data_IF_761094766069
#
_entry.id   IF_761094766069
#
_cell.length_a   1.000
_cell.length_b   1.000
_cell.length_c   1.000
_cell.angle_alpha   90.00
_cell.angle_beta   90.00
_cell.angle_gamma   90.00
#
_symmetry.space_group_name_H-M   'P 1'
#
loop_
_entity.id
_entity.type
_entity.pdbx_description
1 polymer ?
#
# COMPACT_ATOMS: atom_id res chain seq x y z
N UNK A 1 -6.54 -9.43 -30.47
CA UNK A 1 -5.52 -9.28 -28.86
C UNK A 1 -4.94 -7.98 -28.44
N UNK A 2 -4.42 -8.20 -26.87
CA UNK A 2 -4.41 -6.51 -26.29
C UNK A 2 -5.38 -5.34 -25.97
N UNK A 3 -5.37 -5.43 -24.33
CA UNK A 3 -4.51 -5.60 -23.79
C UNK A 3 -4.90 -5.73 -22.09
N UNK A 4 -4.93 -7.13 -21.52
CA UNK A 4 -4.69 -6.84 -20.37
C UNK A 4 -4.32 -6.05 -19.29
N UNK A 5 -4.38 -4.72 -19.44
CA UNK A 5 -3.06 -4.45 -18.42
C UNK A 5 -3.70 -4.77 -16.66
N UNK A 6 -2.61 -5.20 -15.98
CA UNK A 6 -2.63 -5.10 -14.59
C UNK A 6 -3.18 -3.65 -14.14
N UNK A 7 -5.02 -3.84 -13.53
CA UNK A 7 -5.68 -2.66 -13.05
C UNK A 7 -5.51 -2.45 -11.72
N UNK A 8 -4.78 -1.41 -11.07
CA UNK A 8 -4.72 -0.97 -9.95
C UNK A 8 -5.85 -1.73 -8.74
N UNK A 9 -6.78 -1.32 -9.36
CA UNK A 9 -8.25 -1.68 -8.80
C UNK A 9 -8.38 -3.13 -8.41
N UNK A 10 -7.70 -4.41 -8.96
CA UNK A 10 -8.28 -5.60 -8.90
C UNK A 10 -6.28 -6.05 -8.17
N UNK A 11 -5.06 -5.12 -7.89
CA UNK A 11 -4.77 -5.44 -7.06
C UNK A 11 -4.70 -4.85 -5.54
N UNK A 12 -5.30 -3.87 -5.37
CA UNK A 12 -5.85 -3.31 -4.17
C UNK A 12 -6.77 -4.42 -3.15
N UNK A 13 -7.90 -4.70 -4.42
CA UNK A 13 -8.98 -5.94 -3.92
C UNK A 13 -8.20 -7.11 -3.49
N UNK A 14 -7.34 -7.47 -4.22
CA UNK A 14 -6.09 -8.65 -4.44
C UNK A 14 -5.88 -8.67 -2.64
N UNK A 15 -5.00 -7.54 -2.57
CA UNK A 15 -4.02 -7.28 -1.42
C UNK A 15 -5.21 -7.22 -0.02
N UNK A 16 -6.42 -6.42 0.47
CA UNK A 16 -7.16 -6.24 0.98
C UNK A 16 -7.78 -7.65 1.36
N UNK A 17 -8.17 -8.51 0.52
CA UNK A 17 -8.62 -10.24 1.00
C UNK A 17 -7.04 -10.71 1.13
N UNK A 18 -6.22 -10.75 1.13
CA UNK A 18 -4.84 -10.76 1.92
C UNK A 18 -4.71 -10.35 2.98
N UNK A 19 -5.04 -10.01 3.34
CA UNK A 19 -5.02 -8.80 5.08
C UNK A 19 -6.24 -9.18 5.22
N UNK A 20 -7.80 -9.76 5.28
CA UNK A 20 -8.25 -10.06 5.64
C UNK A 20 -8.02 -11.48 6.01
N UNK A 21 -7.16 -12.33 5.37
CA UNK A 21 -6.89 -13.72 5.60
C UNK A 21 -6.03 -13.50 6.59
N UNK A 22 -5.24 -12.64 7.01
CA UNK A 22 -3.93 -12.80 7.50
C UNK A 22 -2.70 -12.85 7.16
N UNK A 23 -2.39 -12.98 5.59
CA UNK A 23 -1.51 -13.42 5.11
C UNK A 23 -1.00 -12.85 4.23
N UNK A 24 0.17 -12.49 4.89
CA UNK A 24 1.90 -11.46 4.26
C UNK A 24 2.10 -11.71 3.05
N UNK A 25 1.60 -10.26 2.18
CA UNK A 25 2.28 -10.59 0.82
C UNK A 25 2.55 -9.23 0.12
N UNK A 26 3.59 -9.47 -0.98
CA UNK A 26 3.73 -7.64 -1.26
C UNK A 26 3.94 -7.82 -2.92
N UNK A 27 3.30 -7.13 -3.39
CA UNK A 27 3.16 -6.88 -5.21
C UNK A 27 3.93 -5.75 -5.40
N UNK A 28 4.43 -5.59 -6.73
CA UNK A 28 4.96 -4.21 -7.01
C UNK A 28 4.22 -4.02 -8.08
N UNK A 29 4.23 -2.76 -8.53
CA UNK A 29 3.92 -2.71 -10.25
C UNK A 29 4.12 -0.76 -10.34
N UNK A 30 5.43 -1.04 -11.26
CA UNK A 30 6.48 -0.25 -11.69
C UNK A 30 6.68 0.53 -10.01
N UNK A 31 6.72 1.90 -9.81
CA UNK A 31 6.86 2.55 -8.53
C UNK A 31 6.41 2.02 -7.39
N UNK A 32 4.90 1.77 -7.57
CA UNK A 32 3.64 1.92 -6.49
C UNK A 32 4.45 -0.32 -5.84
N UNK A 33 3.96 0.21 -4.30
CA UNK A 33 4.18 -1.23 -3.49
C UNK A 33 2.61 -1.27 -3.13
N UNK A 34 2.14 -2.75 -3.15
CA UNK A 34 1.47 -2.96 -2.35
C UNK A 34 1.08 -4.27 -1.48
N UNK A 35 1.44 -4.26 -0.19
CA UNK A 35 1.47 -5.37 0.77
C UNK A 35 0.33 -5.61 1.90
N UNK A 36 0.33 -6.79 1.88
CA UNK A 36 -0.09 -7.12 3.69
C UNK A 36 0.61 -7.63 4.65
N UNK A 37 0.30 -7.72 5.83
CA UNK A 37 0.84 -8.80 6.71
C UNK A 37 0.07 -9.42 7.60
N UNK A 38 0.88 -10.33 8.40
CA UNK A 38 -0.12 -11.49 9.27
C UNK A 38 -0.74 -10.63 10.45
N UNK A 39 -0.29 -9.50 10.57
CA UNK A 39 -1.30 -8.65 11.28
C UNK A 39 -2.56 -8.30 10.86
N UNK A 40 -2.94 -8.67 9.63
CA UNK A 40 -4.03 -8.28 9.13
C UNK A 40 -3.95 -6.37 8.49
N UNK A 41 -3.07 -5.84 8.42
CA UNK A 41 -2.73 -4.31 7.80
C UNK A 41 -2.45 -4.87 6.31
N UNK A 42 -3.04 -3.76 5.72
CA UNK A 42 -2.10 -3.35 4.22
C UNK A 42 -2.35 -2.14 3.93
N UNK A 43 -1.18 -1.77 3.01
CA UNK A 43 -1.02 -0.76 2.54
C UNK A 43 -0.66 -0.21 1.23
N UNK A 44 -0.54 0.73 0.15
CA UNK A 44 -0.39 1.32 -0.84
C UNK A 44 0.65 2.11 -0.32
N UNK A 45 2.27 1.94 -1.20
CA UNK A 45 2.95 2.82 -1.26
C UNK A 45 3.23 3.40 -2.78
N UNK A 46 3.08 4.47 -2.79
CA UNK A 46 4.66 5.16 -3.86
C UNK A 46 6.02 5.61 -3.33
N UNK A 47 6.90 4.80 -3.79
CA UNK A 47 8.30 4.74 -3.57
C UNK A 47 8.83 5.93 -3.30
N UNK A 48 8.45 6.91 -4.99
CA UNK A 48 9.25 7.66 -5.30
C UNK A 48 9.01 8.86 -4.83
N UNK A 49 7.72 9.38 -4.65
CA UNK A 49 7.06 10.68 -3.77
C UNK A 49 6.72 10.15 -2.48
N UNK A 50 7.19 9.15 -1.85
CA UNK A 50 7.38 8.58 -0.48
C UNK A 50 5.90 8.51 0.28
N UNK A 51 4.73 8.30 -0.54
CA UNK A 51 3.49 8.44 -0.61
C UNK A 51 2.75 7.11 -0.27
N UNK A 52 1.62 7.13 1.07
CA UNK A 52 1.00 5.92 1.69
C UNK A 52 -0.18 5.94 1.77
N UNK A 53 -1.03 5.31 1.29
CA UNK A 53 -2.45 4.76 1.75
C UNK A 53 -2.99 3.83 2.34
N UNK A 54 -3.26 3.59 3.53
CA UNK A 54 -3.87 2.08 4.19
C UNK A 54 -5.03 1.80 3.41
N UNK A 55 -4.71 0.84 3.19
CA UNK A 55 -5.73 -0.30 2.81
C UNK A 55 -6.53 -1.19 3.12
N UNK A 56 -6.26 -1.79 4.29
CA UNK A 56 -7.29 -2.55 5.32
C UNK A 56 -5.95 -2.40 6.77
N UNK A 57 -6.89 -2.52 7.91
CA UNK A 57 -6.50 -2.53 9.40
C UNK A 57 -7.36 -3.67 9.80
N UNK A 58 -6.54 -4.52 10.72
CA UNK A 58 -6.64 -5.77 11.46
C UNK A 58 -7.31 -6.37 10.57
N UNK A 59 -7.25 -6.80 9.48
CA UNK A 59 -8.07 -8.08 8.62
C UNK A 59 -9.45 -6.86 7.83
N UNK A 60 -9.85 -5.41 8.63
CA UNK A 60 -10.96 -4.95 7.73
C UNK A 60 -10.58 -3.99 6.75
N UNK A 61 -10.85 -4.24 5.61
CA UNK A 61 -10.51 -2.85 4.48
C UNK A 61 -11.00 -2.04 4.71
N UNK A 62 -10.19 -0.72 4.43
CA UNK A 62 -10.17 1.07 4.14
C UNK A 62 -10.77 1.03 2.76
N UNK A 63 -12.10 2.25 2.46
CA UNK A 63 -12.07 2.60 1.09
C UNK A 63 -10.91 2.97 0.73
N UNK A 64 -10.46 3.26 -0.58
CA UNK A 64 -9.55 4.06 -1.35
C UNK A 64 -10.04 4.39 -2.71
N UNK A 65 -9.63 6.04 -3.18
CA UNK A 65 -10.61 6.62 -4.20
C UNK A 65 -9.26 6.23 -5.02
N UNK A 66 -9.81 5.32 -6.68
CA UNK A 66 -8.60 5.24 -7.52
C UNK A 66 -9.70 5.87 -8.82
N UNK A 67 -8.73 6.75 -9.22
CA UNK A 67 -9.39 7.01 -10.70
C UNK A 67 -8.90 7.03 -11.66
N UNK A 68 -9.21 4.85 -12.57
CA UNK A 68 -8.23 4.56 -13.56
C UNK A 68 -9.07 4.81 -14.90
N UNK A 69 -7.65 5.15 -15.60
CA UNK A 69 -8.24 5.10 -17.51
C UNK A 69 -8.17 3.88 -17.90
N UNK A 70 -8.12 3.70 -19.41
CA UNK A 70 -7.38 2.65 -19.96
C UNK A 70 -5.57 2.86 -20.50
N UNK A 71 -5.27 3.98 -19.69
CA UNK A 71 -3.50 4.71 -19.89
C UNK A 71 -3.18 4.81 -18.57
N UNK A 72 -3.98 5.30 -17.54
CA UNK A 72 -3.31 6.19 -16.28
C UNK A 72 -4.39 5.89 -15.15
N UNK A 73 -3.76 6.21 -13.96
CA UNK A 73 -4.48 6.12 -12.63
C UNK A 73 -4.52 7.19 -11.86
N UNK A 74 -5.09 7.75 -11.10
CA UNK A 74 -4.64 8.83 -10.00
C UNK A 74 -5.28 8.37 -8.44
N UNK A 75 -4.63 8.19 -7.43
CA UNK A 75 -5.11 7.38 -6.19
C UNK A 75 -4.77 8.73 -5.76
N UNK A 76 -5.98 9.22 -4.76
CA UNK A 76 -6.12 9.76 -3.44
C UNK A 76 -4.85 9.42 -2.24
N UNK A 77 -4.02 10.13 -2.24
CA UNK A 77 -2.91 9.45 -0.89
C UNK A 77 -3.55 10.49 0.33
N UNK A 78 -2.82 9.73 1.30
CA UNK A 78 -3.99 10.06 2.69
C UNK A 78 -2.71 10.95 3.63
N UNK A 79 -1.70 9.97 3.33
CA UNK A 79 -0.54 10.74 3.86
C UNK A 79 0.62 10.51 2.96
N UNK A 80 2.63 10.19 4.13
CA UNK A 80 3.29 10.40 3.85
C UNK A 80 4.01 8.74 4.52
N UNK A 81 4.94 8.36 3.98
CA UNK A 81 5.69 7.47 4.90
C UNK A 81 7.06 6.96 4.68
N UNK A 82 7.74 6.79 6.41
CA UNK A 82 9.03 6.84 5.81
C UNK A 82 9.48 5.37 6.72
N UNK A 83 10.79 4.83 5.93
CA UNK A 83 11.49 3.48 6.78
C UNK A 83 12.75 3.85 7.66
N UNK A 84 12.66 3.69 8.83
CA UNK A 84 14.08 4.17 9.63
C UNK A 84 13.64 3.07 10.60
N UNK A 85 15.06 2.17 9.69
CA UNK A 85 15.20 0.39 10.07
C UNK A 85 14.04 -0.51 10.07
N UNK A 86 13.77 -1.01 11.32
CA UNK A 86 12.45 -2.24 10.94
C UNK A 86 11.05 -0.94 11.52
N UNK A 87 11.22 0.33 11.96
CA UNK A 87 10.24 1.08 11.90
C UNK A 87 9.58 1.48 10.46
N UNK A 88 7.96 1.46 10.33
CA UNK A 88 7.54 1.78 9.40
C UNK A 88 6.81 2.93 9.80
N UNK A 89 7.10 4.29 9.47
CA UNK A 89 6.24 5.38 10.22
C UNK A 89 5.19 5.65 9.13
N UNK A 90 4.05 6.36 9.70
CA UNK A 90 2.80 6.95 8.45
C UNK A 90 2.58 8.43 9.31
N UNK A 91 2.40 9.44 8.35
CA UNK A 91 1.89 10.77 8.60
C UNK A 91 0.87 10.60 7.71
N UNK A 92 0.02 10.80 8.61
CA UNK A 92 -1.67 11.23 7.85
C UNK A 92 -1.21 13.12 7.86
N UNK A 93 -1.63 13.21 6.18
CA UNK A 93 -1.80 14.28 5.73
C UNK A 93 -2.95 15.55 6.32
N UNK A 94 -4.09 14.92 6.43
CA UNK A 94 -5.39 15.60 7.33
C UNK A 94 -5.48 15.75 8.72
N UNK A 95 -4.70 14.98 9.55
CA UNK A 95 -5.04 15.83 10.63
C UNK A 95 -3.52 15.65 11.64
N UNK A 96 -2.37 15.51 10.63
CA UNK A 96 -0.40 15.76 11.03
C UNK A 96 -0.25 14.58 11.55
N UNK A 97 -0.76 13.78 12.16
CA UNK A 97 -1.11 12.95 13.21
C UNK A 97 -0.15 11.39 12.86
N UNK A 98 1.57 11.50 13.68
CA UNK A 98 2.47 10.59 13.04
C UNK A 98 2.24 9.13 13.77
N UNK A 99 2.15 7.91 13.04
CA UNK A 99 2.38 6.35 13.84
C UNK A 99 3.62 5.66 13.33
N UNK A 100 4.37 5.00 14.06
CA UNK A 100 4.82 3.90 14.46
C UNK A 100 5.21 2.60 14.11
N UNK A 101 5.02 1.87 13.35
CA UNK A 101 4.76 0.66 13.04
C UNK A 101 6.17 0.03 13.18
N UNK A 102 6.11 -1.08 13.99
CA UNK A 102 7.23 -2.59 13.80
C UNK A 102 6.50 -4.16 13.54
N UNK A 103 7.49 -4.60 13.28
CA UNK A 103 6.84 -6.22 12.04
C UNK A 103 6.24 -5.77 10.92
N UNK A 104 6.04 -4.62 10.24
CA UNK A 104 5.96 -4.73 8.85
C UNK A 104 7.46 -5.38 8.15
N UNK A 105 7.36 -5.49 6.80
CA UNK A 105 8.52 -6.32 5.99
C UNK A 105 8.84 -5.21 5.55
N UNK A 106 9.55 -4.06 6.38
CA UNK A 106 10.09 -3.31 5.52
C UNK A 106 11.51 -3.52 5.42
N UNK A 107 12.31 -4.09 5.65
CA UNK A 107 13.56 -4.98 4.73
C UNK A 107 13.48 -4.97 3.36
N UNK A 108 11.99 -5.61 3.04
CA UNK A 108 11.76 -6.14 1.69
C UNK A 108 11.44 -4.72 0.61
N UNK A 109 10.54 -3.62 1.42
CA UNK A 109 9.93 -2.08 0.95
C UNK A 109 10.96 -1.34 0.25
N UNK A 110 12.33 -1.90 1.20
CA UNK A 110 13.49 -1.08 0.65
C UNK A 110 14.08 -1.15 -0.51
N UNK A 111 13.73 -2.17 -0.89
CA UNK A 111 14.79 -2.65 -2.03
C UNK A 111 14.17 -2.35 -3.52
N UNK A 112 15.34 -1.20 -3.94
CA UNK A 112 15.14 -1.04 -5.34
C UNK A 112 16.08 -1.72 -6.12
N UNK A 113 15.79 -2.90 -7.08
CA UNK A 113 16.39 -3.24 -7.45
C UNK A 113 16.83 -2.58 -9.21
#
# INVERSE_FOLDING_TARGET
MEGGGIRLADEVRYIQHRAANHDGRIVTIGQLVLFSTETGDAWLLDRTDLLAARLARNGEAEPIQIVETAATFAIEWKGSYRINGPAFVYSDQDTGRAITILGYPTDKLVDIE
#
